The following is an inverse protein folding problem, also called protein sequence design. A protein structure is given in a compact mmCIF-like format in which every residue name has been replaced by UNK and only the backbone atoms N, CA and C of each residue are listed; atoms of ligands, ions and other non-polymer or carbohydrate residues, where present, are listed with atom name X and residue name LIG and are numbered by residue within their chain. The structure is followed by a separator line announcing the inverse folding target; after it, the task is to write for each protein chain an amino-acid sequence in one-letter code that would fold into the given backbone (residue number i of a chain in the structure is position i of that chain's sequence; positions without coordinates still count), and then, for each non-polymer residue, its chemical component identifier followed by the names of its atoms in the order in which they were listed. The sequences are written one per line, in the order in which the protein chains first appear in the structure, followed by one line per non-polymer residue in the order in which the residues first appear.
data_IF_223256939733
#
_entry.id   IF_223256939733
#
_cell.length_a   1.000
_cell.length_b   1.000
_cell.length_c   1.000
_cell.angle_alpha   90.00
_cell.angle_beta   90.00
_cell.angle_gamma   90.00
#
_symmetry.space_group_name_H-M   'P 1'
#
loop_
_entity.id
_entity.type
_entity.pdbx_description
1 polymer ?
#
# COMPACT_ATOMS: atom_id res chain seq x y z
N UNK A 1 6.63 20.21 -16.14
CA UNK A 1 7.50 20.49 -15.03
C UNK A 1 7.03 18.43 -14.28
N UNK A 2 7.51 17.63 -14.46
CA UNK A 2 7.28 16.85 -13.33
C UNK A 2 7.78 16.94 -12.02
N UNK A 3 6.69 17.30 -11.40
CA UNK A 3 5.94 17.67 -9.98
C UNK A 3 6.79 15.97 -9.13
N UNK A 4 7.83 15.38 -9.11
CA UNK A 4 8.66 14.42 -8.42
C UNK A 4 7.45 14.40 -6.98
N UNK A 5 6.38 13.36 -7.44
CA UNK A 5 5.38 12.62 -6.37
C UNK A 5 6.72 12.28 -5.55
N UNK A 6 6.72 13.07 -4.24
CA UNK A 6 7.39 12.77 -2.73
C UNK A 6 7.14 11.30 -2.56
N UNK A 7 7.53 10.02 -2.18
CA UNK A 7 7.32 9.15 -1.67
C UNK A 7 8.58 8.80 -0.17
N UNK A 8 7.72 8.88 0.94
CA UNK A 8 8.30 8.73 2.17
C UNK A 8 8.16 7.33 2.54
N UNK A 9 8.59 6.75 3.02
CA UNK A 9 8.85 5.44 4.08
C UNK A 9 9.34 5.44 5.20
N UNK A 10 8.95 4.61 6.00
CA UNK A 10 8.97 4.31 7.59
C UNK A 10 9.27 3.03 8.00
N UNK A 11 9.98 2.76 8.35
CA UNK A 11 10.15 1.27 9.17
C UNK A 11 10.07 1.26 10.88
N UNK A 12 10.53 2.50 11.36
CA UNK A 12 10.43 2.44 12.81
C UNK A 12 8.84 2.56 13.77
N UNK A 13 8.10 2.12 14.39
CA UNK A 13 7.15 2.79 15.03
C UNK A 13 5.52 2.54 13.16
N UNK A 14 6.01 0.99 12.35
CA UNK A 14 5.16 1.32 11.59
C UNK A 14 3.74 0.46 12.31
N UNK A 15 2.51 0.69 12.53
CA UNK A 15 1.32 0.49 13.03
C UNK A 15 1.01 -0.75 12.65
N UNK A 16 0.20 -1.71 13.33
CA UNK A 16 -0.57 -2.70 12.98
C UNK A 16 -1.08 -2.89 11.46
N UNK A 17 -0.47 -3.94 10.43
CA UNK A 17 -1.48 -3.66 9.17
C UNK A 17 -3.09 -3.95 9.44
N UNK A 18 -3.44 -2.76 8.99
CA UNK A 18 -4.89 -2.39 8.90
C UNK A 18 -5.95 -3.13 8.40
N UNK A 19 -5.52 -4.40 7.17
CA UNK A 19 -6.33 -5.44 7.01
C UNK A 19 -6.49 -6.75 7.86
N UNK A 20 -5.12 -7.14 8.60
CA UNK A 20 -5.13 -8.48 9.51
C UNK A 20 -4.94 -8.07 11.17
N UNK A 21 -4.53 -6.86 11.58
CA UNK A 21 -4.21 -6.69 12.70
C UNK A 21 -2.70 -7.27 12.78
N UNK A 22 -1.64 -7.87 12.27
CA UNK A 22 -0.54 -8.34 12.35
C UNK A 22 0.60 -7.08 11.98
N UNK A 23 1.81 -7.78 11.97
CA UNK A 23 2.96 -6.92 12.34
C UNK A 23 2.95 -6.16 10.64
N UNK A 24 3.25 -4.83 10.63
CA UNK A 24 3.79 -4.83 9.27
C UNK A 24 4.84 -4.13 9.06
N UNK A 25 5.72 -4.25 8.14
CA UNK A 25 7.03 -4.21 8.56
C UNK A 25 7.77 -2.30 7.51
N UNK A 26 6.91 -2.34 6.26
CA UNK A 26 6.84 -0.78 5.80
C UNK A 26 5.81 0.10 5.83
N UNK A 27 5.60 1.43 5.79
CA UNK A 27 4.84 1.99 6.03
C UNK A 27 5.12 2.84 4.60
N UNK A 28 4.89 3.33 3.45
CA UNK A 28 4.65 4.03 2.89
C UNK A 28 3.50 5.31 2.25
N UNK A 29 3.94 6.42 2.48
CA UNK A 29 3.58 7.87 1.89
C UNK A 29 3.26 8.24 1.03
N UNK A 30 2.40 8.25 -0.16
CA UNK A 30 2.67 9.11 -1.71
C UNK A 30 1.47 10.00 -2.03
N UNK A 31 2.04 10.47 -2.95
CA UNK A 31 0.58 11.57 -3.47
C UNK A 31 -0.36 11.31 -4.33
N UNK A 32 -1.59 11.37 -3.91
CA UNK A 32 -3.02 10.48 -5.07
C UNK A 32 -3.82 12.23 -4.94
N UNK A 33 -4.62 11.81 -6.05
CA UNK A 33 -5.32 12.62 -6.80
C UNK A 33 -6.69 11.73 -7.04
N UNK A 34 -8.07 12.13 -6.83
CA UNK A 34 -9.34 11.43 -7.03
C UNK A 34 -9.68 12.84 -7.82
N UNK A 35 -11.15 12.41 -8.19
CA UNK A 35 -12.18 13.13 -8.88
C UNK A 35 -13.43 12.81 -8.11
N UNK A 36 -13.60 13.60 -7.42
CA UNK A 36 -15.08 13.52 -6.08
C UNK A 36 -16.26 13.98 -7.18
N UNK A 37 -17.40 13.38 -6.01
CA UNK A 37 -18.85 13.32 -6.94
C UNK A 37 -19.51 14.22 -7.71
N UNK A 38 -18.21 16.20 -7.41
CA UNK A 38 -18.84 17.43 -7.71
C UNK A 38 -18.22 17.37 -9.23
N UNK A 39 -17.34 16.55 -9.57
CA UNK A 39 -16.16 16.73 -10.42
C UNK A 39 -15.18 17.38 -10.69
N UNK A 40 -14.86 17.73 -8.57
CA UNK A 40 -13.37 18.37 -8.62
C UNK A 40 -12.24 17.52 -8.41
N UNK A 41 -11.09 17.99 -8.69
CA UNK A 41 -9.78 17.63 -8.49
C UNK A 41 -9.85 17.62 -7.06
N UNK A 42 -9.30 16.55 -6.44
CA UNK A 42 -8.66 16.41 -5.05
C UNK A 42 -7.56 15.89 -4.77
N UNK A 43 -6.40 16.80 -4.22
CA UNK A 43 -4.97 16.38 -3.87
C UNK A 43 -5.21 15.81 -2.66
N UNK A 44 -4.63 14.81 -2.32
CA UNK A 44 -4.07 14.18 -1.21
C UNK A 44 -3.24 13.15 -0.72
N UNK A 45 -2.68 12.30 0.43
CA UNK A 45 -1.87 11.40 0.15
C UNK A 45 -2.49 10.07 0.43
N UNK A 46 -2.22 8.90 -0.15
CA UNK A 46 -2.45 7.54 0.84
C UNK A 46 -1.57 7.01 1.29
N UNK A 47 -1.27 6.07 2.20
CA UNK A 47 -0.66 5.30 2.83
C UNK A 47 -0.57 4.01 2.72
N UNK A 48 0.26 3.05 2.72
CA UNK A 48 -0.17 1.52 2.30
C UNK A 48 1.13 0.76 3.26
N UNK A 49 1.02 -0.58 4.06
CA UNK A 49 1.30 -0.85 5.07
C UNK A 49 1.77 -2.39 4.12
N UNK A 50 3.10 -2.33 4.17
CA UNK A 50 3.90 -3.54 3.62
C UNK A 50 3.55 -5.02 4.84
N UNK A 51 2.52 -5.93 4.44
CA UNK A 51 2.49 -7.02 5.54
C UNK A 51 2.83 -8.28 4.83
N UNK A 52 3.60 -9.10 5.61
CA UNK A 52 4.08 -10.28 5.50
C UNK A 52 3.11 -11.22 5.12
N UNK A 53 1.62 -11.07 5.71
CA UNK A 53 0.64 -12.25 5.71
C UNK A 53 -0.10 -11.54 4.06
N UNK A 54 -0.70 -10.41 4.68
CA UNK A 54 -1.41 -9.94 3.42
C UNK A 54 -0.62 -9.87 1.69
N UNK A 55 0.51 -9.42 1.89
CA UNK A 55 1.05 -9.09 0.63
C UNK A 55 1.95 -10.13 -0.02
N UNK A 56 2.05 -11.21 0.80
CA UNK A 56 2.63 -12.60 0.20
C UNK A 56 2.05 -13.11 -1.05
N UNK A 57 2.80 -12.79 -1.68
CA UNK A 57 2.77 -13.75 -3.32
C UNK A 57 2.42 -12.94 -4.26
N UNK A 58 2.22 -11.63 -4.01
CA UNK A 58 2.11 -10.42 -4.59
C UNK A 58 3.62 -10.03 -4.97
N UNK A 59 4.38 -10.18 -6.53
CA UNK A 59 4.81 -9.14 -6.86
C UNK A 59 4.07 -7.64 -7.94
N UNK A 60 5.06 -6.52 -6.73
CA UNK A 60 6.76 -6.79 -6.67
C UNK A 60 6.72 -6.51 -4.69
N UNK A 61 5.86 -6.88 -3.83
CA UNK A 61 5.99 -7.03 -2.35
C UNK A 61 6.67 -8.29 -2.03
N UNK A 62 6.54 -9.01 -2.87
CA UNK A 62 7.31 -10.29 -2.23
C UNK A 62 9.00 -9.91 -2.57
N UNK A 63 9.54 -9.14 -3.30
CA UNK A 63 10.94 -8.73 -3.51
C UNK A 63 11.27 -7.67 -2.61
N UNK A 64 10.47 -6.91 -1.46
CA UNK A 64 10.63 -5.91 -0.35
C UNK A 64 10.13 -6.82 1.07
N UNK A 65 9.50 -7.81 0.34
CA UNK A 65 9.66 -9.35 1.89
C UNK A 65 10.89 -9.90 1.73
N UNK A 66 11.39 -10.19 0.65
CA UNK A 66 12.47 -10.94 0.63
C UNK A 66 13.47 -10.28 1.86
N UNK A 67 14.08 -8.40 0.66
CA UNK A 67 15.03 -8.04 0.99
C UNK A 67 14.90 -8.01 2.76
N UNK A 68 13.71 -7.60 3.65
CA UNK A 68 13.37 -7.60 4.88
C UNK A 68 13.55 -9.15 5.41
N UNK A 69 13.06 -9.91 5.22
CA UNK A 69 13.80 -11.18 5.82
C UNK A 69 15.57 -11.74 5.91
N UNK A 70 16.01 -11.16 4.72
CA UNK A 70 17.81 -11.34 4.98
C UNK A 70 18.23 -10.42 5.27
N UNK A 71 17.85 -9.08 5.33
CA UNK A 71 18.59 -7.65 5.75
C UNK A 71 18.42 -7.37 7.71
N UNK A 72 19.35 -7.74 8.36
CA UNK A 72 19.38 -7.05 9.57
C UNK A 72 19.20 -5.72 9.26
N UNK A 73 20.25 -5.26 8.38
CA UNK A 73 20.45 -3.68 7.97
C UNK A 73 20.85 -3.94 6.62
N UNK A 74 20.36 -2.80 5.77
CA UNK A 74 20.59 -2.05 4.58
C UNK A 74 21.57 -1.10 4.44
N UNK A 75 22.82 -1.67 4.08
CA UNK A 75 23.89 -0.50 3.56
C UNK A 75 23.55 0.30 2.80
N UNK A 76 24.09 1.60 3.47
CA UNK A 76 24.21 2.88 2.51
C UNK A 76 24.16 2.58 0.82
N UNK A 77 24.89 1.79 0.40
CA UNK A 77 25.58 1.78 -0.76
C UNK A 77 24.33 1.18 -1.48
N UNK A 78 23.34 0.24 -0.73
CA UNK A 78 22.10 -0.26 -1.85
C UNK A 78 20.71 0.62 -1.51
N UNK A 79 20.79 1.85 -0.74
CA UNK A 79 19.77 2.70 -0.78
C UNK A 79 19.17 2.64 -1.95
N UNK A 80 19.58 3.00 -3.07
CA UNK A 80 19.15 3.53 -4.59
C UNK A 80 18.53 2.02 -4.86
N UNK A 81 19.07 0.85 -4.87
CA UNK A 81 18.04 -0.44 -5.32
C UNK A 81 17.30 -0.51 -4.57
N UNK A 82 17.13 -0.35 -2.85
CA UNK A 82 15.97 -0.39 -1.86
C UNK A 82 14.62 0.22 -2.54
N UNK A 83 15.22 1.95 -3.07
CA UNK A 83 14.40 2.98 -3.43
C UNK A 83 13.61 2.70 -4.34
N UNK A 84 14.43 2.27 -5.56
CA UNK A 84 13.01 1.43 -6.58
C UNK A 84 12.52 0.10 -6.47
N UNK A 85 12.69 -0.66 -5.01
CA UNK A 85 11.75 -1.73 -5.01
C UNK A 85 10.41 -1.22 -4.33
N UNK A 86 11.18 -0.14 -3.46
CA UNK A 86 9.44 0.59 -2.72
C UNK A 86 9.07 1.27 -4.13
N UNK A 87 9.69 1.80 -5.33
CA UNK A 87 8.35 2.55 -6.13
C UNK A 87 8.03 1.45 -6.75
N UNK A 88 8.78 0.22 -7.69
CA UNK A 88 7.68 -0.52 -8.29
C UNK A 88 6.78 -1.06 -7.59
N UNK A 89 6.60 -1.41 -5.85
CA UNK A 89 5.28 -1.83 -5.02
C UNK A 89 4.68 -0.57 -4.75
N UNK A 90 5.07 0.88 -4.53
CA UNK A 90 3.96 1.71 -4.34
C UNK A 90 3.35 2.04 -5.76
N UNK A 91 4.06 1.91 -6.64
CA UNK A 91 3.45 1.99 -8.21
C UNK A 91 2.05 0.43 -8.35
N UNK A 92 2.37 -0.51 -7.75
CA UNK A 92 1.43 -1.71 -7.47
C UNK A 92 0.36 -1.48 -6.78
N UNK A 93 0.58 -0.24 -5.85
CA UNK A 93 -0.64 -0.39 -4.85
C UNK A 93 -1.38 0.99 -5.41
N UNK A 94 -0.69 1.84 -6.13
CA UNK A 94 -1.34 3.26 -6.82
C UNK A 94 -2.43 2.85 -7.00
N UNK A 95 -2.58 1.64 -8.16
CA UNK A 95 -3.57 0.81 -8.77
C UNK A 95 -4.43 0.13 -8.00
N UNK A 96 -4.88 0.44 -7.25
CA UNK A 96 -5.23 -0.98 -6.44
C UNK A 96 -6.67 -1.71 -7.23
N UNK A 97 -6.46 -2.61 -7.67
CA UNK A 97 -7.18 -3.72 -8.00
C UNK A 97 -8.52 -3.99 -7.00
N UNK A 98 -9.38 -3.39 -7.22
CA UNK A 98 -10.74 -3.90 -6.53
C UNK A 98 -10.47 -5.26 -6.40
N UNK A 99 -11.20 -5.51 -5.22
CA UNK A 99 -11.03 -7.53 -5.48
C UNK A 99 -12.47 -7.28 -5.02
N UNK A 100 -13.57 -7.37 -6.66
CA UNK A 100 -14.78 -7.64 -6.78
C UNK A 100 -15.16 -8.89 -6.07
N UNK A 101 -14.83 -9.87 -5.99
CA UNK A 101 -15.40 -10.94 -4.84
C UNK A 101 -15.37 -10.47 -3.40
N UNK A 102 -14.26 -9.79 -3.31
CA UNK A 102 -14.70 -9.30 -1.87
C UNK A 102 -15.63 -8.15 -1.75
N UNK A 103 -15.58 -7.34 -2.55
CA UNK A 103 -16.62 -6.48 -2.71
C UNK A 103 -18.03 -6.84 -2.86
N UNK A 104 -18.22 -8.06 -3.40
CA UNK A 104 -19.84 -8.61 -3.44
C UNK A 104 -20.07 -9.07 -2.20
N UNK A 105 -18.87 -9.83 -1.58
CA UNK A 105 -19.11 -10.42 -0.44
C UNK A 105 -19.54 -9.35 0.72
N UNK A 106 -18.85 -7.69 0.80
CA UNK A 106 -19.57 -6.95 1.64
C UNK A 106 -20.39 -6.17 1.32
N UNK A 107 -20.82 -5.89 0.19
CA UNK A 107 -22.20 -5.31 -0.55
C UNK A 107 -23.51 -6.15 0.22
N UNK A 108 -23.45 -7.61 -0.12
CA UNK A 108 -24.60 -8.67 0.29
C UNK A 108 -24.63 -8.69 1.36
N UNK A 109 -23.76 -8.58 2.61
CA UNK A 109 -23.87 -8.82 3.97
C UNK A 109 -24.40 -7.30 4.19
N UNK A 110 -23.65 -6.38 3.49
CA UNK A 110 -24.46 -4.40 4.27
C UNK A 110 -25.98 -4.93 3.81
N UNK A 111 -26.85 -5.54 2.59
CA UNK A 111 -28.04 -5.79 1.95
C UNK A 111 -28.71 -6.77 3.43
N UNK A 112 -28.35 -7.53 3.69
CA UNK A 112 -28.52 -8.68 4.26
C UNK A 112 -29.13 -7.88 6.33
N UNK A 113 -27.73 -7.28 6.20
CA UNK A 113 -28.16 -6.83 7.51
C UNK A 113 -28.62 -5.24 7.59
N UNK A 114 -29.17 -4.43 6.18
CA UNK A 114 -30.24 -3.59 6.20
C UNK A 114 -29.66 -2.28 6.30
N UNK A 115 -27.76 -2.12 5.62
CA UNK A 115 -27.18 -1.16 5.76
C UNK A 115 -27.53 -0.59 4.69
N UNK A 116 -27.48 -1.61 3.39
CA UNK A 116 -27.58 -0.84 2.22
C UNK A 116 -28.88 -0.91 1.53
N UNK A 117 -29.70 0.18 0.77
CA UNK A 117 -31.53 0.07 0.41
C UNK A 117 -30.93 -1.37 -0.88
#
# INVERSE_FOLDING_TARGET
MTDSEEITFRFDQVPPCARCGGEALLRVRFGHSWTNITGHLVEGFREADLCPVCDSGATPADDLLALFAVAERVPLTHLAEFGCRVVAWVESVRQPRVDMVRLQDEEDAHRHNGELP
#
